data_IF_962498470171
#
_entry.id   IF_962498470171
#
_cell.length_a   1.000
_cell.length_b   1.000
_cell.length_c   1.000
_cell.angle_alpha   90.00
_cell.angle_beta   90.00
_cell.angle_gamma   90.00
#
_symmetry.space_group_name_H-M   'P 1'
#
loop_
_entity.id
_entity.type
_entity.pdbx_description
1 polymer ?
#
# COMPACT_ATOMS: atom_id res chain seq x y z
N UNK A 1 -10.58 -28.37 15.45
CA UNK A 1 -11.62 -27.43 15.12
C UNK A 1 -10.68 -26.29 14.71
N UNK A 2 -11.09 -25.91 13.90
CA UNK A 2 -9.89 -24.22 13.29
C UNK A 2 -9.85 -23.16 14.00
N UNK A 3 -8.79 -22.80 14.53
CA UNK A 3 -8.89 -21.53 15.54
C UNK A 3 -9.40 -20.51 15.32
N UNK A 4 -10.24 -19.70 15.76
CA UNK A 4 -11.07 -18.74 15.70
C UNK A 4 -10.35 -17.37 15.52
N UNK A 5 -10.73 -16.82 14.15
CA UNK A 5 -9.98 -15.35 14.20
C UNK A 5 -10.63 -13.99 15.08
N UNK A 6 -10.15 -13.49 15.40
CA UNK A 6 -10.58 -12.35 16.17
C UNK A 6 -9.91 -11.04 15.88
N UNK A 7 -10.34 -10.05 16.35
CA UNK A 7 -9.58 -8.72 16.07
C UNK A 7 -8.58 -8.64 16.25
N UNK A 8 -7.97 -9.52 17.16
CA UNK A 8 -6.38 -9.41 17.53
C UNK A 8 -5.51 -10.05 16.22
N UNK A 9 -6.33 -11.05 15.54
CA UNK A 9 -5.52 -11.60 14.35
C UNK A 9 -5.22 -9.96 13.10
N UNK A 10 -6.66 -9.74 13.18
CA UNK A 10 -6.82 -8.50 12.26
C UNK A 10 -5.71 -7.44 12.50
N UNK A 11 -5.99 -6.70 13.46
CA UNK A 11 -5.12 -5.69 14.07
C UNK A 11 -3.24 -6.31 13.63
N UNK A 12 -2.96 -7.19 13.97
CA UNK A 12 -1.30 -8.01 13.67
C UNK A 12 -1.28 -7.72 12.20
N UNK A 13 -2.47 -8.19 11.76
CA UNK A 13 -2.48 -8.39 10.21
C UNK A 13 -1.89 -7.11 9.62
N UNK A 14 -2.94 -6.28 10.22
CA UNK A 14 -2.70 -4.60 9.38
C UNK A 14 -1.78 -3.91 9.56
N UNK A 15 -1.06 -4.26 10.64
CA UNK A 15 0.18 -3.43 11.25
C UNK A 15 1.42 -4.51 10.53
N UNK A 16 0.99 -5.71 10.22
CA UNK A 16 2.15 -6.60 9.07
C UNK A 16 2.05 -6.06 7.47
N UNK A 17 0.48 -5.26 7.05
CA UNK A 17 0.28 -4.98 5.84
C UNK A 17 -1.13 -5.17 5.51
N UNK A 18 -1.55 -4.89 3.85
CA UNK A 18 -2.88 -4.68 3.89
C UNK A 18 -3.71 -6.25 4.23
N UNK A 19 -4.85 -6.00 4.28
CA UNK A 19 -5.55 -7.41 4.14
C UNK A 19 -6.75 -7.04 2.87
N UNK A 20 -6.69 -8.00 2.48
CA UNK A 20 -7.66 -7.88 0.93
C UNK A 20 -8.50 -8.87 0.93
N UNK A 21 -9.66 -8.46 0.18
CA UNK A 21 -10.82 -9.24 0.52
C UNK A 21 -11.30 -10.40 -0.08
N UNK A 22 -10.27 -10.91 -0.51
CA UNK A 22 -9.96 -12.23 -0.86
C UNK A 22 -9.71 -13.42 0.54
N UNK A 23 -8.74 -12.72 1.95
CA UNK A 23 -8.67 -13.01 2.73
C UNK A 23 -10.14 -13.29 3.51
N UNK A 24 -11.55 -13.88 3.45
CA UNK A 24 -12.67 -14.10 3.49
C UNK A 24 -12.53 -14.50 5.14
N UNK A 25 -11.37 -15.07 5.74
CA UNK A 25 -11.87 -14.72 7.42
C UNK A 25 -11.63 -13.48 8.10
N UNK A 26 -9.95 -12.93 7.48
CA UNK A 26 -9.82 -11.93 8.38
C UNK A 26 -10.69 -10.24 7.75
N UNK A 27 -11.15 -10.61 6.44
CA UNK A 27 -11.90 -9.38 5.68
C UNK A 27 -13.12 -9.16 6.39
N UNK A 28 -14.27 -10.84 6.84
CA UNK A 28 -15.08 -10.77 7.48
C UNK A 28 -14.98 -10.49 8.56
N UNK A 29 -14.05 -10.79 9.35
CA UNK A 29 -13.80 -10.62 11.24
C UNK A 29 -13.67 -8.84 11.00
N UNK A 30 -12.88 -8.05 9.89
CA UNK A 30 -12.63 -6.46 9.86
C UNK A 30 -14.28 -5.99 9.82
N UNK A 31 -14.85 -6.51 8.70
CA UNK A 31 -15.75 -5.62 8.79
C UNK A 31 -16.90 -6.06 10.29
N UNK A 32 -17.12 -7.38 11.00
CA UNK A 32 -17.91 -7.79 12.00
C UNK A 32 -17.66 -6.68 13.09
N UNK A 33 -16.03 -6.49 13.15
CA UNK A 33 -15.81 -5.58 14.39
C UNK A 33 -15.63 -4.30 14.03
N UNK A 34 -15.69 -3.54 13.07
CA UNK A 34 -14.97 -2.54 12.34
C UNK A 34 -14.21 -1.47 13.26
N UNK A 35 -15.42 -1.07 14.30
CA UNK A 35 -15.73 0.34 14.96
C UNK A 35 -14.63 -0.20 15.75
N UNK A 36 -14.10 -1.29 16.38
CA UNK A 36 -13.38 -1.66 17.68
C UNK A 36 -12.03 -1.59 17.03
N UNK A 37 -11.79 -1.99 15.58
CA UNK A 37 -10.52 -2.30 15.24
C UNK A 37 -10.63 -0.44 14.99
N UNK A 38 -11.13 -0.42 13.95
CA UNK A 38 -10.70 1.62 13.90
C UNK A 38 -10.58 2.45 15.50
N UNK A 39 -11.45 2.20 16.01
CA UNK A 39 -10.87 2.54 17.37
C UNK A 39 -9.74 2.53 18.01
N UNK A 40 -9.60 1.19 18.45
CA UNK A 40 -8.03 0.68 18.37
C UNK A 40 -6.81 1.70 17.54
N UNK A 41 -6.85 1.83 16.25
CA UNK A 41 -5.78 2.43 15.90
C UNK A 41 -5.98 3.89 15.90
N UNK A 42 -6.59 4.12 16.06
CA UNK A 42 -6.98 5.75 16.13
C UNK A 42 -6.63 6.27 17.28
N UNK A 43 -6.90 5.46 18.81
CA UNK A 43 -6.26 5.57 20.02
C UNK A 43 -4.78 5.66 20.27
N UNK A 44 -3.71 5.47 18.69
CA UNK A 44 -2.24 5.32 18.82
C UNK A 44 -2.17 6.24 17.52
N UNK A 45 -2.66 6.96 17.10
CA UNK A 45 -2.40 8.33 16.15
C UNK A 45 -2.39 7.27 14.89
N UNK A 46 -3.08 6.31 14.32
CA UNK A 46 -2.99 5.78 13.26
C UNK A 46 -4.83 5.51 12.46
N UNK A 47 -4.60 5.58 11.82
CA UNK A 47 -6.45 5.10 11.05
C UNK A 47 -6.25 3.67 9.82
N UNK A 48 -7.37 3.30 9.78
CA UNK A 48 -7.91 1.75 9.33
C UNK A 48 -8.59 2.59 7.87
N UNK A 49 -7.80 2.76 6.67
CA UNK A 49 -8.26 2.90 5.24
C UNK A 49 -9.20 1.87 4.50
N UNK A 50 -10.09 1.70 4.54
CA UNK A 50 -10.98 0.24 4.09
C UNK A 50 -11.54 0.91 2.87
N UNK A 51 -11.55 0.17 1.42
CA UNK A 51 -12.06 0.53 0.66
C UNK A 51 -13.11 -1.02 -0.39
N UNK A 52 -14.25 -1.01 0.33
CA UNK A 52 -15.00 -2.07 -0.08
C UNK A 52 -15.13 -2.10 -1.81
N UNK A 53 -14.98 -1.11 -2.83
CA UNK A 53 -15.13 -1.61 -3.68
C UNK A 53 -13.59 -1.49 -4.23
N UNK A 54 -12.53 -1.36 -3.99
CA UNK A 54 -11.09 -1.96 -4.50
C UNK A 54 -11.05 -3.14 -3.72
N UNK A 55 -11.76 -3.98 -2.15
CA UNK A 55 -11.52 -5.07 -1.78
C UNK A 55 -10.23 -5.04 -1.15
N UNK A 56 -9.67 -3.75 -0.02
CA UNK A 56 -8.51 -3.99 0.60
C UNK A 56 -8.88 -3.07 1.37
N UNK A 57 -7.90 -3.33 2.35
CA UNK A 57 -7.64 -2.41 4.01
C UNK A 57 -6.00 -2.37 4.45
N UNK A 58 -5.77 -1.20 4.77
CA UNK A 58 -4.92 -1.21 5.15
C UNK A 58 -4.50 0.04 6.43
N UNK A 59 -3.35 0.23 7.23
CA UNK A 59 -3.10 1.07 8.53
C UNK A 59 -2.54 2.29 7.50
N UNK A 60 -2.62 3.67 7.66
CA UNK A 60 -1.58 4.94 7.63
C UNK A 60 -1.87 5.55 8.66
N UNK A 61 -1.01 6.27 9.47
CA UNK A 61 -0.36 7.07 10.24
C UNK A 61 -1.52 8.07 9.77
N UNK A 62 -1.19 8.99 11.20
CA UNK A 62 -2.83 10.22 10.75
C UNK A 62 -1.65 10.88 10.36
N UNK A 63 -1.95 11.62 9.23
CA UNK A 63 -0.93 13.20 9.02
C UNK A 63 -1.19 14.17 10.72
N UNK A 64 -0.03 14.11 11.56
CA UNK A 64 -0.01 14.95 12.56
C UNK A 64 0.25 16.13 11.29
N UNK A 65 -0.20 16.83 11.91
CA UNK A 65 0.00 18.25 11.23
C UNK A 65 1.26 19.04 11.17
N UNK A 66 1.46 19.36 9.79
CA UNK A 66 2.89 18.75 9.62
C UNK A 66 3.70 20.44 10.25
N UNK A 67 4.88 19.89 10.81
CA UNK A 67 5.65 20.86 11.93
C UNK A 67 5.78 22.40 11.13
N UNK A 68 4.82 22.95 10.38
CA UNK A 68 4.39 24.38 9.99
C UNK A 68 3.37 25.61 10.74
N UNK A 69 2.85 24.87 11.84
CA UNK A 69 1.66 25.51 12.64
C UNK A 69 1.53 25.40 13.70
N UNK A 70 2.28 25.01 14.83
CA UNK A 70 3.11 25.22 16.24
C UNK A 70 3.50 25.44 16.52
N UNK A 71 3.47 26.88 16.09
CA UNK A 71 4.16 28.44 17.53
C UNK A 71 2.80 28.51 17.86
N UNK A 72 1.99 27.42 18.74
CA UNK A 72 1.35 27.71 19.50
C UNK A 72 2.20 28.13 20.82
N UNK A 73 2.43 29.03 21.28
CA UNK A 73 2.35 29.52 23.13
C UNK A 73 1.63 28.80 23.97
N UNK A 74 1.01 27.90 24.03
CA UNK A 74 0.55 26.81 24.87
C UNK A 74 1.47 26.18 26.05
N UNK A 75 1.72 26.30 27.46
CA UNK A 75 2.20 25.22 27.57
C UNK A 75 2.06 23.63 28.44
N UNK A 76 1.78 23.39 26.93
CA UNK A 76 0.82 21.67 26.59
C UNK A 76 1.20 21.34 24.74
N UNK A 77 1.68 21.58 24.41
CA UNK A 77 2.25 20.80 23.30
C UNK A 77 2.71 19.54 23.55
N UNK A 78 1.78 18.42 23.47
CA UNK A 78 2.16 17.29 23.41
C UNK A 78 3.58 16.98 22.55
N UNK A 79 4.54 15.99 22.55
CA UNK A 79 5.17 15.88 21.33
C UNK A 79 4.57 14.89 20.66
N UNK A 80 5.31 15.17 19.22
CA UNK A 80 4.57 14.26 18.55
C UNK A 80 4.62 12.58 18.53
N UNK A 81 4.19 11.98 18.24
CA UNK A 81 4.21 10.81 18.47
C UNK A 81 4.87 9.97 17.89
N UNK A 82 6.13 8.85 17.71
CA UNK A 82 6.81 8.23 17.29
C UNK A 82 6.02 7.46 15.80
N UNK A 83 6.51 7.09 14.93
CA UNK A 83 5.98 6.60 13.11
C UNK A 83 6.13 4.95 13.74
N UNK A 84 5.02 4.49 13.83
CA UNK A 84 5.23 3.35 13.69
C UNK A 84 5.32 2.32 12.44
N UNK A 85 4.89 3.39 11.18
CA UNK A 85 5.40 2.05 10.28
C UNK A 85 6.60 3.29 9.47
N UNK A 86 6.83 2.36 8.73
CA UNK A 86 8.62 2.99 8.55
C UNK A 86 7.96 3.24 7.03
N UNK A 87 8.92 4.65 6.77
CA UNK A 87 8.34 5.11 5.43
C UNK A 87 9.68 4.81 4.60
N UNK A 88 9.12 3.70 3.34
CA UNK A 88 9.90 3.17 2.23
C UNK A 88 10.07 4.41 1.49
N UNK A 89 11.13 5.09 1.30
CA UNK A 89 11.62 5.75 0.27
C UNK A 89 11.65 4.75 -1.20
N UNK A 90 11.34 5.27 -2.67
CA UNK A 90 11.14 4.62 -3.39
C UNK A 90 12.16 4.94 -4.29
N UNK A 91 12.95 4.08 -4.54
CA UNK A 91 14.40 3.91 -5.71
C UNK A 91 13.36 4.56 -7.52
N UNK A 92 14.30 5.64 -7.94
CA UNK A 92 14.15 6.14 -9.72
C UNK A 92 12.97 5.00 -10.17
N UNK A 93 13.51 3.56 -10.32
CA UNK A 93 13.01 2.36 -11.28
C UNK A 93 11.81 1.77 -10.04
N UNK A 94 11.75 1.82 -9.15
CA UNK A 94 10.69 1.01 -8.33
C UNK A 94 8.95 2.60 -8.46
N UNK A 95 9.87 3.97 -8.34
CA UNK A 95 8.66 4.85 -8.85
C UNK A 95 8.50 4.85 -10.49
N UNK A 96 9.02 4.72 -11.19
CA UNK A 96 8.62 4.48 -12.71
C UNK A 96 8.14 3.03 -12.50
N UNK A 97 8.46 2.29 -11.97
CA UNK A 97 7.56 0.45 -12.40
C UNK A 97 5.77 1.03 -11.80
N UNK A 98 6.24 1.71 -10.66
CA UNK A 98 4.63 1.87 -9.81
C UNK A 98 3.43 2.86 -10.73
N UNK A 99 4.49 4.17 -11.56
CA UNK A 99 3.86 4.89 -11.85
C UNK A 99 3.32 4.49 -13.41
N UNK A 100 4.08 3.14 -14.20
CA UNK A 100 3.86 2.84 -15.57
C UNK A 100 2.11 1.76 -15.35
N UNK A 101 2.66 0.78 -13.91
CA UNK A 101 1.78 -0.08 -13.58
C UNK A 101 0.14 0.92 -13.42
N UNK A 102 0.10 1.80 -12.71
CA UNK A 102 -0.83 2.97 -12.65
C UNK A 102 -1.48 3.61 -14.00
N UNK A 103 -0.60 3.92 -15.27
CA UNK A 103 -0.73 4.11 -16.78
C UNK A 103 -1.74 2.88 -17.26
N UNK A 104 -0.79 1.82 -16.95
CA UNK A 104 -1.62 0.86 -17.43
C UNK A 104 -3.01 0.13 -17.00
N UNK A 105 -3.39 0.18 -15.69
CA UNK A 105 -4.33 0.15 -15.16
C UNK A 105 -5.56 1.24 -15.58
N UNK A 106 -4.86 2.18 -15.56
CA UNK A 106 -6.18 3.42 -16.13
C UNK A 106 -6.35 3.16 -17.35
N UNK A 107 -5.79 3.04 -18.02
CA UNK A 107 -6.36 2.53 -19.65
C UNK A 107 -6.94 1.49 -19.81
N UNK A 108 -6.86 0.42 -19.19
CA UNK A 108 -7.80 -0.56 -19.12
C UNK A 108 -8.96 -0.03 -17.86
N UNK A 109 -9.20 0.30 -17.55
CA UNK A 109 -10.63 1.04 -17.08
C UNK A 109 -11.40 2.12 -17.60
N UNK A 110 -10.41 2.67 -18.48
CA UNK A 110 -11.45 3.36 -19.43
C UNK A 110 -11.79 2.74 -20.64
N UNK A 111 -10.93 1.49 -20.98
CA UNK A 111 -11.88 0.57 -21.89
C UNK A 111 -12.12 -1.01 -21.51
N UNK A 112 -13.63 -0.48 -21.27
CA UNK A 112 -14.39 -1.41 -20.69
C UNK A 112 -14.42 -2.73 -21.29
N UNK A 113 -13.98 -2.83 -22.52
CA UNK A 113 -13.85 -4.09 -23.82
C UNK A 113 -13.24 -5.33 -22.87
N UNK A 114 -11.77 -4.85 -22.50
CA UNK A 114 -10.93 -5.90 -21.89
C UNK A 114 -10.92 -6.81 -20.92
N UNK A 115 -12.01 -6.68 -20.64
CA UNK A 115 -12.91 -7.93 -19.66
C UNK A 115 -12.72 -7.30 -18.04
N UNK A 116 -12.62 -7.94 -16.97
CA UNK A 116 -12.40 -7.55 -15.76
C UNK A 116 -11.25 -7.81 -14.94
N UNK A 117 -9.94 -8.10 -15.74
CA UNK A 117 -8.93 -8.28 -15.25
C UNK A 117 -7.51 -8.05 -16.42
N UNK A 118 -7.01 -6.92 -15.41
CA UNK A 118 -5.77 -6.83 -16.43
C UNK A 118 -4.27 -7.73 -16.12
N UNK A 119 -3.86 -8.67 -17.33
CA UNK A 119 -2.37 -8.91 -16.82
C UNK A 119 -1.58 -8.34 -18.03
N UNK A 120 -0.37 -8.64 -17.12
CA UNK A 120 0.78 -8.21 -18.22
C UNK A 120 1.69 -9.04 -18.06
N UNK A 121 2.93 -9.54 -18.58
CA UNK A 121 3.68 -10.12 -18.59
C UNK A 121 4.91 -9.57 -18.13
N UNK A 122 5.94 -10.15 -17.51
CA UNK A 122 6.62 -9.95 -17.09
C UNK A 122 7.92 -9.39 -18.49
N UNK A 123 7.80 -9.77 -19.38
CA UNK A 123 8.19 -9.58 -20.58
C UNK A 123 7.80 -8.60 -21.02
N UNK A 124 6.52 -7.93 -21.01
CA UNK A 124 5.70 -6.85 -21.74
C UNK A 124 6.15 -5.69 -20.82
N UNK A 125 6.03 -6.05 -19.00
CA UNK A 125 6.35 -4.96 -18.25
C UNK A 125 8.38 -4.49 -18.63
N UNK A 126 9.12 -5.39 -18.81
CA UNK A 126 10.23 -4.96 -19.01
C UNK A 126 10.03 -3.88 -19.92
N UNK A 127 9.79 -4.30 -21.50
CA UNK A 127 9.67 -3.43 -22.79
C UNK A 127 8.58 -2.32 -22.21
N UNK A 128 8.04 -2.06 -21.71
CA UNK A 128 7.77 -0.77 -21.11
C UNK A 128 8.56 -0.01 -19.97
N UNK A 129 9.81 -0.44 -19.18
CA UNK A 129 9.96 -0.21 -18.32
C UNK A 129 11.70 0.21 -19.14
N UNK A 130 12.05 -0.18 -19.92
CA UNK A 130 13.45 -0.40 -20.76
C UNK A 130 14.22 1.12 -21.04
N UNK A 131 12.97 2.38 -21.86
CA UNK A 131 13.39 3.77 -22.28
C UNK A 131 13.57 4.49 -20.96
N UNK A 132 13.31 3.93 -19.75
CA UNK A 132 13.40 4.84 -18.91
C UNK A 132 15.12 4.54 -17.98
N UNK A 133 15.60 3.84 -18.46
CA UNK A 133 16.41 3.08 -18.10
C UNK A 133 17.73 4.42 -18.43
N UNK A 134 18.76 5.24 -17.78
CA UNK A 134 19.15 5.88 -18.44
C UNK A 134 20.64 5.07 -19.03
N UNK A 135 21.18 5.09 -19.83
CA UNK A 135 22.14 4.46 -21.02
C UNK A 135 22.96 3.41 -20.49
N UNK A 136 22.52 2.63 -19.85
CA UNK A 136 23.33 1.51 -18.95
C UNK A 136 23.63 0.59 -20.16
N UNK A 137 24.89 0.27 -20.68
CA UNK A 137 25.74 -0.38 -21.76
C UNK A 137 25.27 -1.73 -21.87
N UNK A 138 24.71 -2.34 -20.64
CA UNK A 138 24.78 -3.93 -19.98
C UNK A 138 23.11 -4.23 -19.88
N UNK A 139 22.53 -4.64 -21.05
CA UNK A 139 21.19 -5.05 -21.03
C UNK A 139 20.76 -6.15 -19.96
N UNK A 140 21.90 -7.00 -19.81
CA UNK A 140 21.55 -7.78 -18.40
C UNK A 140 21.42 -7.57 -17.74
N UNK A 141 22.24 -6.53 -16.98
CA UNK A 141 22.16 -5.59 -15.69
C UNK A 141 20.21 -5.03 -15.17
N UNK A 142 19.99 -4.48 -16.72
CA UNK A 142 18.95 -3.82 -16.92
C UNK A 142 17.83 -4.93 -16.23
N UNK A 143 17.80 -5.96 -17.28
CA UNK A 143 17.17 -7.16 -17.45
C UNK A 143 16.62 -7.45 -16.01
N UNK A 144 18.01 -8.12 -15.33
CA UNK A 144 17.92 -8.37 -14.10
C UNK A 144 17.45 -7.44 -12.63
N UNK A 145 17.33 -6.02 -12.58
CA UNK A 145 16.52 -5.35 -11.97
C UNK A 145 15.20 -5.13 -12.12
N UNK A 146 14.85 -5.25 -13.42
CA UNK A 146 13.42 -5.35 -13.56
C UNK A 146 12.57 -6.56 -13.37
N UNK A 147 13.02 -7.57 -13.42
CA UNK A 147 12.96 -8.97 -12.56
C UNK A 147 12.95 -8.87 -11.55
N UNK A 148 13.97 -8.19 -10.80
CA UNK A 148 14.15 -8.30 -9.17
C UNK A 148 12.33 -7.39 -8.89
N UNK A 149 12.07 -6.73 -9.74
CA UNK A 149 11.03 -5.55 -9.07
C UNK A 149 9.52 -6.20 -9.13
N UNK A 150 9.51 -7.21 -10.39
CA UNK A 150 8.15 -8.34 -10.25
C UNK A 150 8.47 -9.09 -9.71
N UNK A 151 9.31 -10.17 -9.23
CA UNK A 151 9.39 -10.66 -8.12
C UNK A 151 9.24 -10.48 -7.00
N UNK A 152 9.13 -9.21 -6.27
CA UNK A 152 9.86 -8.91 -5.10
C UNK A 152 8.34 -8.51 -4.27
#
# INVERSE_FOLDING_TARGET
MNPAITHRHVIVRLLNGPIYQEDLDLWGRLGAEWDKIRNHFFEIGMEVARDDSAGYAFVRQREEIEESEVESWDDGTEAPLPRVLRRTRLSYHQTIFMVLLREELMRFEQNQEEGDHLYRSAMDLRDTMTPYYPELHDEKKIHRQISALVTK
#
